data_IF_697326935594
#
_entry.id   IF_697326935594
#
_cell.length_a   1.000
_cell.length_b   1.000
_cell.length_c   1.000
_cell.angle_alpha   90.00
_cell.angle_beta   90.00
_cell.angle_gamma   90.00
#
_symmetry.space_group_name_H-M   'P 1'
#
loop_
_entity.id
_entity.type
_entity.pdbx_description
1 polymer ?
#
# COMPACT_ATOMS: atom_id res chain seq x y z
N UNK A 1 14.03 10.89 -4.73
CA UNK A 1 12.73 11.53 -3.68
C UNK A 1 13.47 11.29 -2.42
N UNK A 2 13.78 12.50 -1.38
CA UNK A 2 14.15 11.76 0.04
C UNK A 2 12.97 12.13 0.41
N UNK A 3 13.29 10.58 1.36
CA UNK A 3 11.98 10.57 2.60
C UNK A 3 12.93 10.01 3.73
N UNK A 4 12.33 10.05 4.64
CA UNK A 4 12.83 10.24 6.35
C UNK A 4 12.77 8.47 6.56
N UNK A 5 12.13 7.85 5.74
CA UNK A 5 11.49 6.48 5.58
C UNK A 5 13.37 6.14 5.15
N UNK A 6 13.38 4.22 5.42
CA UNK A 6 14.86 3.84 4.96
C UNK A 6 14.58 2.97 3.55
N UNK A 7 13.01 2.48 3.80
CA UNK A 7 12.78 1.44 3.22
C UNK A 7 11.50 2.09 2.03
N UNK A 8 11.65 1.76 0.61
CA UNK A 8 10.50 1.65 -0.29
C UNK A 8 10.83 0.51 -0.98
N UNK A 9 9.62 -0.52 -1.32
CA UNK A 9 9.46 -1.62 -1.49
C UNK A 9 8.02 -1.55 -2.49
N UNK A 10 8.27 -1.66 -4.13
CA UNK A 10 7.58 -1.77 -4.93
C UNK A 10 6.82 -2.82 -4.72
N UNK A 11 5.96 -2.98 -4.98
CA UNK A 11 4.55 -4.08 -5.04
C UNK A 11 3.70 -3.78 -5.69
N UNK A 12 2.26 -4.57 -6.03
CA UNK A 12 1.29 -5.04 -6.50
C UNK A 12 -0.26 -4.80 -5.61
N UNK A 13 -1.06 -3.99 -5.62
CA UNK A 13 -1.52 -4.23 -4.41
C UNK A 13 -2.91 -5.13 -5.38
N UNK A 14 -3.25 -6.23 -4.19
CA UNK A 14 -3.60 -7.40 -4.30
C UNK A 14 -5.33 -7.55 -3.81
N UNK A 15 -5.30 -6.50 -2.86
CA UNK A 15 -6.14 -6.69 -1.94
C UNK A 15 -6.91 -5.03 -1.29
N UNK A 16 -7.69 -4.35 -1.04
CA UNK A 16 -8.01 -3.58 -0.54
C UNK A 16 -9.51 -3.84 -0.13
N UNK A 17 -9.57 -3.71 1.79
CA UNK A 17 -10.85 -3.71 2.37
C UNK A 17 -10.90 -2.35 2.96
N UNK A 18 -11.90 -1.68 2.19
CA UNK A 18 -12.55 -0.19 3.09
C UNK A 18 -13.25 -0.39 4.36
N UNK A 19 -13.08 0.06 5.23
CA UNK A 19 -13.35 0.86 6.87
C UNK A 19 -14.39 1.91 6.62
N UNK A 20 -14.57 1.95 7.46
CA UNK A 20 -15.46 3.22 7.70
C UNK A 20 -14.57 4.50 7.48
N UNK A 21 -13.21 4.32 8.23
CA UNK A 21 -12.43 5.57 8.26
C UNK A 21 -11.17 5.02 7.49
N UNK A 22 -10.60 3.79 8.15
CA UNK A 22 -9.14 3.09 7.51
C UNK A 22 -9.98 2.13 6.55
N UNK A 23 -8.62 1.93 5.22
CA UNK A 23 -8.43 0.57 4.71
C UNK A 23 -7.13 0.14 5.04
N UNK A 24 -7.46 -1.69 4.72
CA UNK A 24 -6.47 -2.61 4.38
C UNK A 24 -5.89 -2.94 3.54
N UNK A 25 -4.46 -2.11 3.23
CA UNK A 25 -4.15 -2.35 1.61
C UNK A 25 -2.97 -3.76 1.76
N UNK A 26 -3.52 -4.78 0.83
CA UNK A 26 -2.26 -5.81 0.90
C UNK A 26 -1.45 -5.33 -0.54
N UNK A 27 -0.58 -6.15 -0.36
CA UNK A 27 0.58 -5.38 -1.48
C UNK A 27 1.06 -6.54 -1.81
N UNK A 28 1.69 -7.40 -2.85
CA UNK A 28 2.57 -8.65 -3.47
C UNK A 28 3.52 -7.84 -3.87
N UNK A 29 5.18 -8.16 -3.04
CA UNK A 29 6.12 -7.15 -2.99
C UNK A 29 7.23 -8.15 -3.79
N UNK A 30 6.54 -9.42 -4.46
CA UNK A 30 7.23 -10.64 -4.76
C UNK A 30 7.96 -11.50 -4.23
N UNK A 31 8.19 -12.69 -4.86
CA UNK A 31 8.85 -13.64 -3.84
C UNK A 31 8.34 -14.61 -2.92
N UNK A 32 6.46 -14.44 -3.09
CA UNK A 32 6.00 -14.83 -2.01
C UNK A 32 5.68 -13.82 -0.67
N UNK A 33 6.14 -12.90 -0.80
CA UNK A 33 5.95 -11.55 0.51
C UNK A 33 4.90 -11.01 0.24
N UNK A 34 4.40 -10.82 1.36
CA UNK A 34 3.06 -9.99 0.97
C UNK A 34 3.30 -8.87 2.45
N UNK A 35 2.86 -7.51 1.93
CA UNK A 35 2.90 -6.13 2.92
C UNK A 35 1.37 -6.06 3.24
N UNK A 36 1.08 -6.47 4.17
CA UNK A 36 -0.40 -5.55 4.82
C UNK A 36 -0.28 -4.66 5.79
N UNK A 37 -1.01 -3.09 5.45
CA UNK A 37 -0.92 -1.92 5.80
C UNK A 37 -2.32 -1.32 5.72
N UNK A 38 -2.32 -0.62 6.81
CA UNK A 38 -3.94 0.51 7.45
C UNK A 38 -3.40 1.41 7.28
N UNK A 39 -3.99 1.91 6.22
CA UNK A 39 -3.65 4.04 5.68
C UNK A 39 -5.15 4.22 5.60
N UNK A 40 -5.77 5.60 5.82
CA UNK A 40 -7.04 6.41 5.44
C UNK A 40 -7.69 5.70 4.71
N UNK A 41 -8.74 5.79 4.52
CA UNK A 41 -9.49 5.53 2.98
C UNK A 41 -9.42 6.76 2.14
N UNK A 42 -8.91 8.32 2.39
CA UNK A 42 -8.81 9.43 2.42
C UNK A 42 -7.47 9.05 1.20
N UNK A 43 -6.88 8.63 2.03
CA UNK A 43 -5.20 8.22 1.04
C UNK A 43 -5.38 7.25 0.27
N UNK A 44 -6.28 6.51 0.22
CA UNK A 44 -6.34 5.08 -0.73
C UNK A 44 -7.07 6.06 -2.14
N UNK A 45 -8.06 6.89 -1.82
CA UNK A 45 -8.80 7.62 -2.80
C UNK A 45 -7.52 9.15 -3.64
N UNK A 46 -6.68 9.61 -2.62
CA UNK A 46 -5.71 10.24 -3.35
C UNK A 46 -4.52 9.74 -4.07
N UNK A 47 -4.13 8.91 -3.31
CA UNK A 47 -3.20 7.83 -4.06
C UNK A 47 -3.67 6.90 -5.83
N UNK A 48 -5.26 6.61 -5.47
CA UNK A 48 -5.70 6.42 -6.97
C UNK A 48 -5.48 4.81 -6.43
N UNK A 49 -5.52 4.21 -5.33
CA UNK A 49 -5.05 2.48 -5.64
C UNK A 49 -6.46 2.12 -5.75
N UNK A 50 -5.74 1.03 -6.27
CA UNK A 50 -6.67 -0.18 -6.75
C UNK A 50 -6.28 -1.61 -7.08
N UNK A 51 -6.89 -2.29 -6.95
CA UNK A 51 -6.93 -3.62 -7.04
C UNK A 51 -5.70 -3.99 -8.60
N UNK A 52 -4.57 -4.03 -8.61
CA UNK A 52 -4.06 -4.45 -10.03
C UNK A 52 -2.81 -3.35 -9.95
N UNK A 53 -3.23 -1.51 -9.09
CA UNK A 53 -2.31 -1.02 -9.05
C UNK A 53 -0.72 -1.30 -8.60
N UNK A 54 0.11 -0.69 -9.32
CA UNK A 54 1.98 -0.74 -8.58
C UNK A 54 1.39 0.32 -7.44
N UNK A 55 1.89 0.19 -6.30
CA UNK A 55 2.14 0.97 -5.24
C UNK A 55 3.75 0.60 -4.10
N UNK A 56 4.04 1.92 -4.13
CA UNK A 56 5.45 1.76 -2.91
C UNK A 56 4.86 1.23 -1.57
N UNK A 57 5.59 0.55 -0.83
CA UNK A 57 5.47 0.55 0.73
C UNK A 57 6.70 1.05 1.19
N UNK A 58 6.69 2.06 2.12
CA UNK A 58 7.42 3.23 2.61
C UNK A 58 7.34 2.95 4.44
N UNK A 59 8.59 2.34 4.36
CA UNK A 59 9.16 1.78 5.87
C UNK A 59 9.99 2.05 6.49
N UNK A 60 10.10 2.84 7.30
CA UNK A 60 10.64 3.66 8.58
C UNK A 60 11.73 2.36 9.20
#
# INVERSE_FOLDING_TARGET
MKLSARNQLKGKVIDIKTGAVNSIVTLDIGGGNIIVSTISCSAVEELGLEVGSDAYAVIK
#
